data_IF_326293443916
#
_entry.id   IF_326293443916
#
_cell.length_a   1.000
_cell.length_b   1.000
_cell.length_c   1.000
_cell.angle_alpha   90.00
_cell.angle_beta   90.00
_cell.angle_gamma   90.00
#
_symmetry.space_group_name_H-M   'P 1'
#
loop_
_entity.id
_entity.type
_entity.pdbx_description
1 polymer ?
#
# COMPACT_ATOMS: atom_id res chain seq x y z
N UNK A 1 -36.38 18.89 -20.83
CA UNK A 1 -35.75 19.95 -19.37
C UNK A 1 -34.43 20.40 -18.99
N UNK A 2 -33.91 19.35 -19.07
CA UNK A 2 -32.08 18.93 -18.36
C UNK A 2 -31.30 19.55 -20.05
N UNK A 3 -31.23 19.58 -20.78
CA UNK A 3 -30.92 20.05 -22.64
C UNK A 3 -30.75 21.53 -21.96
N UNK A 4 -31.95 22.31 -21.86
CA UNK A 4 -32.48 23.77 -21.72
C UNK A 4 -31.27 24.08 -20.33
N UNK A 5 -31.26 23.83 -19.52
CA UNK A 5 -29.90 23.94 -18.28
C UNK A 5 -28.71 23.74 -18.98
N UNK A 6 -28.85 22.76 -19.51
CA UNK A 6 -26.91 22.75 -19.84
C UNK A 6 -26.38 23.70 -21.16
N UNK A 7 -27.82 24.08 -21.86
CA UNK A 7 -27.62 25.19 -22.72
C UNK A 7 -27.60 26.72 -21.59
N UNK A 8 -28.19 26.88 -20.92
CA UNK A 8 -27.92 28.32 -20.03
C UNK A 8 -26.93 27.91 -19.43
N UNK A 9 -26.41 26.76 -18.90
CA UNK A 9 -25.04 26.78 -17.92
C UNK A 9 -23.65 27.24 -19.13
N UNK A 10 -23.52 26.40 -20.05
CA UNK A 10 -22.66 26.54 -20.76
C UNK A 10 -22.81 28.42 -21.52
N UNK A 11 -24.22 29.17 -21.83
CA UNK A 11 -24.26 30.57 -22.52
C UNK A 11 -24.23 31.18 -20.43
N UNK A 12 -23.95 30.84 -19.54
CA UNK A 12 -23.17 31.76 -18.18
C UNK A 12 -21.72 31.50 -18.17
N UNK A 13 -21.18 30.59 -19.24
CA UNK A 13 -19.47 30.37 -18.68
C UNK A 13 -19.33 30.05 -17.15
N UNK A 14 -20.70 29.01 -17.32
CA UNK A 14 -20.06 28.19 -16.11
C UNK A 14 -19.76 26.76 -16.15
N UNK A 15 -18.97 26.06 -16.77
CA UNK A 15 -18.11 24.90 -16.53
C UNK A 15 -18.48 23.38 -15.72
N UNK A 16 -18.45 23.80 -14.47
CA UNK A 16 -18.62 23.10 -13.79
C UNK A 16 -19.82 22.73 -13.30
N UNK A 17 -20.96 23.35 -13.39
CA UNK A 17 -22.03 23.35 -13.50
C UNK A 17 -22.86 22.94 -14.54
N UNK A 18 -22.49 23.02 -15.68
CA UNK A 18 -22.82 22.27 -17.12
C UNK A 18 -22.36 21.07 -17.19
N UNK A 19 -21.25 20.48 -16.62
CA UNK A 19 -20.93 19.08 -16.87
C UNK A 19 -21.42 18.38 -15.71
N UNK A 20 -21.73 18.84 -14.70
CA UNK A 20 -22.63 18.14 -13.57
C UNK A 20 -23.88 17.87 -13.63
N UNK A 21 -24.56 18.84 -14.61
CA UNK A 21 -26.27 18.50 -15.38
C UNK A 21 -25.73 17.13 -16.29
N UNK A 22 -24.67 17.41 -16.89
CA UNK A 22 -24.71 16.23 -18.06
C UNK A 22 -24.48 15.37 -17.35
N UNK A 23 -23.71 15.07 -16.12
CA UNK A 23 -23.24 13.50 -16.09
C UNK A 23 -24.11 13.05 -14.73
N UNK A 24 -24.69 14.49 -13.63
CA UNK A 24 -25.84 13.48 -12.88
C UNK A 24 -27.28 13.47 -13.46
N UNK A 25 -27.97 14.25 -14.00
CA UNK A 25 -29.00 14.51 -14.66
C UNK A 25 -29.07 13.65 -15.98
N UNK A 26 -28.22 13.86 -16.89
CA UNK A 26 -28.55 13.22 -18.05
C UNK A 26 -27.88 11.83 -18.37
N UNK A 27 -27.10 11.59 -17.41
CA UNK A 27 -25.93 10.40 -17.61
C UNK A 27 -25.73 10.37 -18.75
N UNK A 28 -25.21 11.00 -19.72
CA UNK A 28 -24.68 10.97 -20.98
C UNK A 28 -22.90 11.52 -21.05
N UNK A 29 -22.11 10.19 -20.38
CA UNK A 29 -20.66 9.90 -20.51
C UNK A 29 -20.26 9.94 -21.68
N UNK A 30 -20.25 9.88 -22.91
CA UNK A 30 -19.72 10.40 -23.65
C UNK A 30 -19.83 11.91 -24.33
N UNK A 31 -20.97 12.49 -24.22
CA UNK A 31 -20.97 14.07 -24.62
C UNK A 31 -20.37 14.65 -23.41
N UNK A 32 -19.92 14.21 -22.43
CA UNK A 32 -19.51 14.93 -21.23
C UNK A 32 -17.98 14.50 -21.06
N UNK A 33 -17.35 13.59 -22.00
CA UNK A 33 -16.30 13.74 -22.43
C UNK A 33 -15.54 14.74 -23.59
N UNK A 34 -16.76 14.47 -24.64
CA UNK A 34 -16.84 15.68 -25.61
C UNK A 34 -16.66 16.81 -25.19
N UNK A 35 -17.57 17.28 -23.90
CA UNK A 35 -17.42 18.96 -23.51
C UNK A 35 -16.00 18.91 -23.02
N UNK A 36 -15.30 18.08 -21.94
CA UNK A 36 -14.63 18.13 -21.34
C UNK A 36 -13.18 18.36 -22.13
N UNK A 37 -13.19 17.71 -23.48
CA UNK A 37 -12.33 18.08 -24.38
C UNK A 37 -11.98 19.48 -25.03
N UNK A 38 -13.33 20.03 -25.20
CA UNK A 38 -14.10 21.20 -25.62
C UNK A 38 -13.15 22.63 -24.41
N UNK A 39 -13.69 22.68 -23.38
CA UNK A 39 -13.43 23.45 -22.10
C UNK A 39 -11.99 23.32 -21.53
N UNK A 40 -11.37 22.20 -21.44
CA UNK A 40 -10.02 22.03 -21.08
C UNK A 40 -9.93 22.85 -20.07
N UNK A 41 -10.68 22.78 -19.10
CA UNK A 41 -10.27 23.10 -18.11
C UNK A 41 -10.28 22.23 -16.72
N UNK A 42 -9.59 22.15 -15.57
CA UNK A 42 -9.29 21.65 -14.56
C UNK A 42 -10.40 21.23 -14.00
N UNK A 43 -11.61 22.39 -13.75
CA UNK A 43 -12.81 22.10 -12.96
C UNK A 43 -13.65 21.24 -13.62
N UNK A 44 -13.49 21.31 -14.78
CA UNK A 44 -14.43 19.98 -15.78
C UNK A 44 -13.55 18.58 -15.53
N UNK A 45 -12.43 18.50 -15.74
CA UNK A 45 -11.81 16.91 -15.80
C UNK A 45 -12.03 16.43 -14.45
N UNK A 46 -12.25 17.95 -13.48
CA UNK A 46 -12.19 16.68 -11.80
C UNK A 46 -13.32 16.17 -11.53
N UNK A 47 -14.35 17.16 -11.53
CA UNK A 47 -16.37 16.37 -12.07
C UNK A 47 -16.25 14.92 -12.86
N UNK A 48 -15.58 14.95 -13.83
CA UNK A 48 -15.75 14.18 -15.13
C UNK A 48 -15.26 12.94 -14.37
N UNK A 49 -13.86 13.21 -13.90
CA UNK A 49 -13.44 11.92 -13.15
C UNK A 49 -13.72 11.04 -12.32
N UNK A 50 -14.32 12.36 -11.67
CA UNK A 50 -15.01 11.55 -9.88
C UNK A 50 -16.16 10.32 -10.59
N UNK A 51 -16.93 11.30 -11.27
CA UNK A 51 -18.36 10.42 -11.44
C UNK A 51 -18.57 9.25 -12.72
N UNK A 52 -16.66 9.38 -13.39
CA UNK A 52 -16.13 7.95 -14.38
C UNK A 52 -15.93 6.99 -13.25
N UNK A 53 -14.98 7.62 -11.99
CA UNK A 53 -14.71 6.33 -10.61
C UNK A 53 -15.99 5.98 -10.30
N UNK A 54 -16.95 6.85 -10.01
CA UNK A 54 -18.37 6.15 -9.47
C UNK A 54 -18.54 5.29 -10.11
N UNK A 55 -18.63 5.52 -11.41
CA UNK A 55 -19.49 4.51 -12.85
C UNK A 55 -18.42 3.23 -13.35
N UNK A 56 -17.39 3.24 -12.16
CA UNK A 56 -16.62 1.86 -12.69
C UNK A 56 -15.44 2.02 -13.79
N UNK A 57 -15.49 2.79 -14.25
CA UNK A 57 -14.72 3.28 -15.47
C UNK A 57 -13.12 3.90 -14.56
N UNK A 58 -12.52 3.30 -13.83
CA UNK A 58 -11.51 3.67 -13.24
C UNK A 58 -10.18 4.15 -13.72
N UNK A 59 -9.97 3.28 -14.89
CA UNK A 59 -8.94 3.89 -16.02
C UNK A 59 -8.85 5.30 -16.88
N UNK A 60 -9.91 5.41 -17.36
CA UNK A 60 -11.08 6.74 -17.83
C UNK A 60 -10.87 8.33 -16.87
N UNK A 61 -11.27 7.87 -15.98
CA UNK A 61 -11.65 8.43 -15.30
C UNK A 61 -10.20 8.99 -13.97
N UNK A 62 -9.77 7.99 -14.12
CA UNK A 62 -7.91 8.05 -13.53
C UNK A 62 -7.39 9.55 -14.34
N UNK A 63 -7.31 9.23 -15.88
CA UNK A 63 -7.01 10.22 -16.91
C UNK A 63 -7.04 11.25 -16.27
N UNK A 64 -8.85 11.46 -16.57
CA UNK A 64 -9.31 12.86 -16.82
C UNK A 64 -8.97 13.27 -14.87
N UNK A 65 -9.11 12.40 -13.92
CA UNK A 65 -8.41 13.29 -12.74
C UNK A 65 -6.56 13.97 -12.77
N UNK A 66 -6.10 13.03 -14.00
CA UNK A 66 -4.42 13.61 -13.72
C UNK A 66 -4.44 14.48 -14.57
N UNK A 67 -4.86 14.73 -15.98
CA UNK A 67 -4.96 15.87 -16.55
C UNK A 67 -5.89 17.47 -15.53
N UNK A 68 -6.48 16.98 -14.96
CA UNK A 68 -7.34 17.99 -13.62
C UNK A 68 -6.26 18.75 -13.03
N UNK A 69 -5.38 17.62 -12.43
CA UNK A 69 -3.81 18.17 -11.53
C UNK A 69 -4.81 17.76 -9.88
N UNK A 70 -5.63 17.41 -9.92
CA UNK A 70 -6.83 17.64 -8.31
C UNK A 70 -6.33 16.03 -7.50
N UNK A 71 -6.04 16.32 -6.32
CA UNK A 71 -5.72 15.65 -5.32
C UNK A 71 -6.43 15.28 -4.44
N UNK A 72 -7.89 15.69 -4.41
CA UNK A 72 -8.69 15.67 -3.69
C UNK A 72 -10.01 14.16 -3.56
N UNK A 73 -9.57 13.42 -4.34
CA UNK A 73 -10.21 12.07 -4.55
C UNK A 73 -9.35 11.25 -4.32
N UNK A 74 -8.23 11.19 -3.86
CA UNK A 74 -7.35 9.92 -3.54
C UNK A 74 -7.96 8.73 -2.83
N UNK A 75 -9.24 8.80 -2.01
CA UNK A 75 -9.59 7.53 -0.86
C UNK A 75 -10.74 7.04 -1.60
N UNK A 76 -11.21 7.85 -2.57
CA UNK A 76 -12.33 6.82 -3.78
C UNK A 76 -11.74 6.34 -4.78
N UNK A 77 -10.66 7.37 -5.26
CA UNK A 77 -9.39 6.48 -6.53
C UNK A 77 -9.27 4.81 -6.28
N UNK A 78 -8.12 4.94 -5.17
CA UNK A 78 -7.43 4.28 -4.01
C UNK A 78 -8.43 2.92 -4.27
N UNK A 79 -10.00 3.19 -3.55
CA UNK A 79 -10.98 2.00 -3.13
C UNK A 79 -11.51 1.54 -4.58
N UNK A 80 -12.03 2.25 -5.77
CA UNK A 80 -12.07 1.85 -6.96
C UNK A 80 -10.96 1.21 -7.69
N UNK A 81 -9.98 1.52 -7.65
CA UNK A 81 -8.84 0.78 -8.33
C UNK A 81 -8.39 -0.52 -7.75
N UNK A 82 -8.48 -0.42 -6.04
CA UNK A 82 -8.27 -1.81 -5.57
C UNK A 82 -9.60 -3.13 -6.01
N UNK A 83 -11.00 -2.34 -6.44
CA UNK A 83 -11.77 -3.60 -6.94
C UNK A 83 -11.79 -3.51 -8.17
N UNK A 84 -11.15 -2.53 -8.98
CA UNK A 84 -10.78 -3.23 -10.45
C UNK A 84 -9.05 -3.43 -10.45
N UNK A 85 -8.50 -3.81 -9.60
CA UNK A 85 -6.93 -4.59 -9.64
C UNK A 85 -6.33 -3.41 -10.59
N UNK A 86 -6.73 -2.17 -11.13
CA UNK A 86 -6.53 -1.10 -11.88
C UNK A 86 -4.53 -0.51 -10.92
N UNK A 87 -3.95 -1.19 -10.22
CA UNK A 87 -2.93 -0.52 -9.42
C UNK A 87 -1.89 0.44 -10.41
N UNK A 88 -1.63 -0.04 -11.90
CA UNK A 88 -0.57 0.66 -12.61
C UNK A 88 -1.09 2.01 -13.01
N UNK A 89 -2.36 2.05 -13.50
CA UNK A 89 -2.97 3.79 -13.06
C UNK A 89 -3.10 4.88 -11.98
N UNK A 90 -3.15 3.55 -10.72
CA UNK A 90 -2.90 4.17 -9.56
C UNK A 90 -1.99 5.11 -9.05
N UNK A 91 -0.68 4.59 -9.76
CA UNK A 91 0.54 4.74 -8.97
C UNK A 91 0.89 5.63 -9.79
N UNK A 92 0.37 6.13 -11.40
CA UNK A 92 0.56 7.17 -12.10
C UNK A 92 -0.13 8.31 -11.27
N UNK A 93 -1.72 8.09 -10.73
CA UNK A 93 -2.43 9.12 -10.18
C UNK A 93 -2.19 9.83 -9.03
N UNK A 94 -1.51 8.89 -8.34
CA UNK A 94 -0.62 8.78 -6.59
C UNK A 94 0.56 10.08 -6.80
N UNK A 95 1.52 9.68 -7.90
CA UNK A 95 2.18 10.02 -8.12
C UNK A 95 2.12 11.74 -8.57
N UNK A 96 1.21 12.01 -9.20
CA UNK A 96 0.50 13.23 -9.79
C UNK A 96 -0.01 13.75 -8.44
N UNK A 97 -0.97 13.64 -8.02
CA UNK A 97 -1.53 13.67 -6.64
C UNK A 97 -0.20 14.30 -5.67
N UNK A 98 0.87 13.96 -5.13
CA UNK A 98 1.91 13.96 -4.60
C UNK A 98 2.53 15.36 -5.21
N UNK A 99 2.62 15.10 -6.17
CA UNK A 99 3.68 16.64 -6.82
C UNK A 99 2.45 17.64 -6.57
N UNK A 100 0.83 17.53 -6.81
CA UNK A 100 0.60 18.65 -6.76
C UNK A 100 -0.11 18.93 -5.50
N UNK A 101 -0.20 18.21 -4.25
CA UNK A 101 -0.45 18.39 -3.05
C UNK A 101 0.15 19.58 -2.17
N UNK A 102 -0.84 20.18 -2.04
CA UNK A 102 0.10 21.82 -1.03
C UNK A 102 0.34 20.97 -0.01
N UNK A 103 -0.27 20.04 0.72
CA UNK A 103 0.16 18.97 2.13
C UNK A 103 0.62 18.53 1.40
N UNK A 104 1.68 17.67 1.77
CA UNK A 104 2.75 16.41 1.52
C UNK A 104 1.94 15.30 2.61
N UNK A 105 0.46 15.56 2.28
CA UNK A 105 -0.10 14.45 2.68
C UNK A 105 -0.19 12.73 3.04
N UNK A 106 0.72 12.50 4.22
CA UNK A 106 0.70 11.12 4.76
C UNK A 106 0.10 10.09 3.80
N UNK A 107 -1.55 10.38 3.74
CA UNK A 107 -2.34 9.16 3.36
C UNK A 107 -1.92 9.36 2.00
N UNK A 108 -1.57 10.03 1.29
CA UNK A 108 -1.26 10.00 0.04
C UNK A 108 -0.07 8.62 -0.47
N UNK A 109 1.60 9.04 0.47
CA UNK A 109 2.63 8.59 0.44
C UNK A 109 1.95 6.96 1.31
N UNK A 110 1.15 7.14 2.13
CA UNK A 110 0.71 5.97 2.49
C UNK A 110 0.04 4.81 1.72
N UNK A 111 -0.93 5.46 0.75
CA UNK A 111 -1.50 4.94 0.13
C UNK A 111 -0.39 4.23 -1.16
N UNK A 112 0.27 5.12 -1.66
CA UNK A 112 1.67 4.63 -2.58
C UNK A 112 2.01 3.62 -2.33
N UNK A 113 2.61 3.39 -1.17
CA UNK A 113 3.66 2.27 -0.97
C UNK A 113 2.71 1.21 -0.27
N UNK A 114 1.48 1.02 -0.31
CA UNK A 114 0.48 -0.09 -0.13
C UNK A 114 0.68 -0.51 -1.68
N UNK A 115 0.16 0.40 -2.67
CA UNK A 115 0.12 0.18 -4.53
C UNK A 115 1.13 -1.01 -4.63
N UNK A 116 2.64 -0.34 -4.03
CA UNK A 116 3.91 -0.50 -5.00
C UNK A 116 3.68 -2.42 -4.13
N UNK A 117 3.81 -1.98 -2.30
CA UNK A 117 3.80 -3.45 -1.85
C UNK A 117 2.89 -4.78 -2.90
N UNK A 118 1.83 -4.13 -2.68
CA UNK A 118 0.89 -5.34 -3.85
C UNK A 118 0.97 -5.49 -5.11
N UNK A 119 1.49 -4.91 -5.89
CA UNK A 119 2.39 -4.94 -7.29
C UNK A 119 3.53 -5.40 -7.29
N UNK A 120 4.07 -5.78 -6.13
CA UNK A 120 5.37 -6.65 -6.35
C UNK A 120 6.73 -6.44 -6.51
N UNK A 121 6.16 -4.26 -6.75
CA UNK A 121 7.12 -3.58 -7.63
C UNK A 121 8.75 -3.17 -6.13
N UNK A 122 9.44 -3.79 -5.79
CA UNK A 122 10.20 -3.60 -4.49
C UNK A 122 11.17 -2.70 -4.88
N UNK A 123 11.64 -2.65 -6.09
CA UNK A 123 12.96 -1.55 -6.14
C UNK A 123 12.63 -0.24 -6.30
N UNK A 124 11.51 0.19 -6.84
CA UNK A 124 10.37 1.32 -6.66
C UNK A 124 10.20 1.29 -5.14
N UNK A 125 9.43 0.76 -4.75
CA UNK A 125 9.22 0.83 -3.19
C UNK A 125 10.30 1.29 -2.32
N UNK A 126 11.50 0.33 -2.47
CA UNK A 126 12.55 0.60 -1.52
C UNK A 126 13.05 1.96 -2.19
N UNK A 127 13.29 2.44 -3.23
CA UNK A 127 13.62 3.37 -3.29
C UNK A 127 12.84 5.67 -3.17
N UNK A 128 11.48 4.75 -3.07
CA UNK A 128 10.06 5.78 -2.30
C UNK A 128 10.49 5.67 -0.87
N UNK A 129 11.13 4.65 0.06
CA UNK A 129 11.02 4.76 1.17
C UNK A 129 12.27 5.57 1.95
N UNK A 130 13.35 5.50 0.77
CA UNK A 130 14.52 6.03 1.33
C UNK A 130 14.24 7.61 1.61
N UNK A 131 13.35 8.33 0.15
CA UNK A 131 13.04 9.80 -0.05
C UNK A 131 11.88 9.79 0.75
N UNK A 132 11.22 9.20 1.87
CA UNK A 132 10.00 9.80 2.75
C UNK A 132 10.14 9.08 3.99
N UNK A 133 10.16 10.01 4.63
CA UNK A 133 10.18 9.53 6.34
C UNK A 133 9.14 10.66 7.37
N UNK A 134 7.73 10.34 6.79
CA UNK A 134 7.05 11.08 6.93
C UNK A 134 5.90 10.23 7.27
N UNK A 135 5.91 8.89 6.53
CA UNK A 135 5.17 7.78 6.75
C UNK A 135 5.20 6.73 7.86
N UNK A 136 3.95 6.39 8.43
CA UNK A 136 3.77 5.50 9.98
C UNK A 136 4.04 3.89 8.99
N UNK A 137 5.19 3.42 8.64
CA UNK A 137 5.46 2.77 8.15
C UNK A 137 5.37 1.17 8.98
N UNK A 138 5.02 1.06 10.30
CA UNK A 138 4.54 0.07 10.81
C UNK A 138 3.63 0.00 10.80
N UNK A 139 2.47 0.37 10.63
CA UNK A 139 0.87 0.03 10.75
C UNK A 139 0.92 -0.49 9.20
N UNK A 140 1.53 -0.36 8.26
CA UNK A 140 1.46 -0.69 6.76
C UNK A 140 1.87 -1.55 6.67
N UNK A 141 3.46 -2.12 6.81
CA UNK A 141 4.13 -3.57 7.42
C UNK A 141 3.05 -4.56 8.01
N UNK A 142 2.52 -3.95 9.27
CA UNK A 142 1.57 -5.00 9.79
C UNK A 142 0.15 -5.26 8.80
N UNK A 143 -0.23 -4.33 8.19
CA UNK A 143 -1.47 -4.62 7.02
C UNK A 143 -0.80 -5.94 5.69
N UNK A 144 0.78 -5.79 5.03
CA UNK A 144 1.26 -6.16 4.37
C UNK A 144 1.18 -7.70 4.44
N UNK A 145 1.53 -7.82 5.88
CA UNK A 145 1.93 -8.80 6.45
C UNK A 145 0.24 -9.82 6.56
N UNK A 146 -0.40 -9.21 6.73
CA UNK A 146 -2.08 -9.74 6.84
C UNK A 146 -2.24 -10.06 5.63
N UNK A 147 -2.29 -9.18 4.58
CA UNK A 147 -2.37 -9.68 3.15
C UNK A 147 -1.50 -10.80 2.40
N UNK A 148 -0.40 -11.18 3.18
CA UNK A 148 0.26 -12.52 2.91
C UNK A 148 1.69 -11.72 1.86
N UNK A 149 1.86 -10.39 2.13
CA UNK A 149 2.66 -9.77 1.09
C UNK A 149 4.13 -9.34 1.96
N UNK A 150 4.68 -11.05 1.69
CA UNK A 150 5.50 -10.81 3.39
C UNK A 150 6.98 -10.59 2.28
N UNK A 151 7.24 -10.58 1.24
CA UNK A 151 8.56 -9.66 0.23
C UNK A 151 8.90 -8.55 0.84
N UNK A 152 7.67 -7.83 0.35
CA UNK A 152 7.44 -6.36 0.86
C UNK A 152 7.35 -6.02 1.97
N UNK A 153 6.76 -7.01 3.70
CA UNK A 153 6.99 -6.53 4.79
C UNK A 153 7.72 -6.47 5.40
N UNK A 154 8.51 -7.31 4.59
CA UNK A 154 10.36 -7.52 4.77
C UNK A 154 11.02 -6.31 4.58
N UNK A 155 11.35 -5.32 3.65
CA UNK A 155 11.34 -4.16 3.42
C UNK A 155 10.86 -3.34 4.01
N UNK A 156 9.76 -3.02 4.15
CA UNK A 156 9.01 -2.52 5.14
C UNK A 156 9.23 -2.13 7.08
N UNK A 157 9.58 -3.74 7.45
CA UNK A 157 9.74 -3.83 8.69
C UNK A 157 11.38 -3.17 8.90
N UNK A 158 12.28 -3.86 7.75
CA UNK A 158 13.32 -3.68 7.68
C UNK A 158 13.87 -1.71 7.93
N UNK A 159 13.36 -1.14 7.40
CA UNK A 159 13.16 0.39 6.95
C UNK A 159 12.45 0.86 8.13
N UNK A 160 11.84 -0.05 8.77
CA UNK A 160 11.21 0.59 10.30
C UNK A 160 12.26 0.45 11.10
N UNK A 161 13.32 -0.32 11.21
CA UNK A 161 13.94 -1.08 12.28
C UNK A 161 13.59 -2.10 13.31
N UNK A 162 12.54 -2.71 13.04
CA UNK A 162 11.60 -4.04 13.40
C UNK A 162 12.36 -4.92 12.85
N UNK A 163 13.19 -5.43 13.66
CA UNK A 163 13.80 -6.60 13.55
C UNK A 163 13.34 -7.58 14.14
N UNK A 164 12.34 -7.45 15.01
CA UNK A 164 11.64 -8.92 15.29
C UNK A 164 10.45 -9.01 14.36
N UNK A 165 9.48 -8.37 13.56
CA UNK A 165 8.55 -8.72 12.59
C UNK A 165 9.68 -9.02 11.55
N UNK A 166 10.46 -8.53 11.25
CA UNK A 166 11.41 -8.98 9.99
C UNK A 166 12.00 -10.20 10.19
N UNK A 167 12.26 -11.10 11.63
CA UNK A 167 12.31 -12.67 11.64
C UNK A 167 11.05 -13.25 11.97
N UNK A 168 9.83 -13.18 11.80
CA UNK A 168 8.73 -13.64 11.90
C UNK A 168 8.48 -13.45 10.22
N UNK A 169 8.41 -12.08 9.34
CA UNK A 169 8.60 -12.60 8.14
C UNK A 169 9.80 -13.48 7.09
N UNK A 170 10.62 -13.34 7.49
CA UNK A 170 11.25 -14.46 6.74
C UNK A 170 11.02 -15.98 7.39
N UNK A 171 10.73 -16.13 8.52
CA UNK A 171 10.33 -17.14 9.13
C UNK A 171 8.77 -18.11 7.94
N UNK A 172 8.15 -16.74 7.70
CA UNK A 172 6.88 -17.13 6.34
C UNK A 172 7.43 -17.43 5.65
N UNK A 173 8.29 -16.60 4.84
CA UNK A 173 9.43 -16.99 3.60
C UNK A 173 10.04 -18.37 3.26
N UNK A 174 10.22 -19.20 4.84
CA UNK A 174 10.90 -20.02 4.93
C UNK A 174 12.35 -19.82 4.42
N UNK A 175 13.10 -18.63 4.98
CA UNK A 175 14.51 -18.30 5.01
C UNK A 175 14.97 -17.98 6.25
N UNK A 176 15.26 -19.44 6.66
CA UNK A 176 15.64 -19.68 8.30
C UNK A 176 17.18 -18.69 8.84
N UNK A 177 17.95 -19.03 7.55
CA UNK A 177 19.37 -17.89 7.70
C UNK A 177 19.64 -16.76 8.12
N UNK A 178 18.49 -15.68 7.17
CA UNK A 178 18.05 -14.31 7.00
C UNK A 178 17.11 -14.46 8.39
N UNK A 179 16.16 -15.21 9.00
CA UNK A 179 15.34 -15.20 10.46
C UNK A 179 16.55 -15.20 11.17
N UNK A 180 17.61 -16.10 11.76
CA UNK A 180 18.44 -16.24 12.75
C UNK A 180 19.45 -14.85 12.43
N UNK A 181 19.81 -14.03 11.00
CA UNK A 181 20.54 -13.04 11.16
C UNK A 181 19.51 -11.83 11.84
N UNK A 182 18.09 -11.77 11.59
CA UNK A 182 17.22 -10.74 12.15
C UNK A 182 17.29 -10.98 13.67
N UNK A 183 16.90 -11.87 14.20
CA UNK A 183 16.90 -12.26 15.42
C UNK A 183 18.29 -11.72 16.09
N UNK A 184 19.37 -12.11 15.48
CA UNK A 184 20.73 -11.64 16.23
C UNK A 184 20.35 -10.07 16.09
N UNK A 185 20.14 -9.35 15.37
CA UNK A 185 19.90 -7.75 15.44
C UNK A 185 18.70 -7.62 16.29
N UNK A 186 17.56 -8.32 16.91
CA UNK A 186 16.17 -7.96 17.35
C UNK A 186 16.85 -8.23 18.78
N UNK A 187 17.31 -9.20 19.37
CA UNK A 187 17.96 -9.52 20.32
C UNK A 187 17.09 -9.63 21.36
N UNK A 188 15.71 -10.14 21.08
CA UNK A 188 14.50 -10.08 22.02
C UNK A 188 14.12 -11.99 21.96
N UNK A 189 14.31 -12.31 23.06
CA UNK A 189 14.49 -13.64 23.80
C UNK A 189 12.90 -14.51 23.39
N UNK A 190 11.96 -13.71 22.95
CA UNK A 190 10.77 -13.52 22.53
C UNK A 190 10.78 -14.14 20.97
N UNK A 191 11.43 -13.49 19.86
CA UNK A 191 11.77 -13.75 18.28
C UNK A 191 12.89 -14.76 18.40
N UNK A 192 13.79 -15.28 19.02
CA UNK A 192 14.77 -15.85 19.50
C UNK A 192 14.29 -17.52 19.46
N UNK A 193 12.88 -17.71 20.17
CA UNK A 193 12.27 -18.89 20.71
C UNK A 193 11.17 -19.12 19.43
N UNK A 194 10.56 -18.42 18.79
CA UNK A 194 9.89 -18.12 17.57
C UNK A 194 11.24 -18.87 16.22
N UNK A 195 12.21 -18.26 16.18
CA UNK A 195 13.14 -18.77 15.16
C UNK A 195 13.32 -20.12 15.66
N UNK A 196 13.84 -20.33 16.44
CA UNK A 196 14.43 -21.32 16.88
C UNK A 196 13.67 -22.60 16.98
N UNK A 197 11.76 -22.73 17.04
CA UNK A 197 10.58 -23.36 16.93
C UNK A 197 10.76 -23.53 15.05
N UNK A 198 10.83 -22.69 14.47
CA UNK A 198 10.73 -22.78 13.57
C UNK A 198 11.72 -23.89 12.27
N UNK A 199 12.80 -23.24 13.17
CA UNK A 199 14.22 -24.00 12.66
C UNK A 199 13.90 -25.43 12.99
N UNK A 200 13.68 -25.67 14.12
CA UNK A 200 13.29 -27.38 14.64
C UNK A 200 12.80 -28.01 13.48
N UNK A 201 10.93 -27.39 13.49
CA UNK A 201 10.34 -27.80 12.67
C UNK A 201 10.62 -28.07 11.20
N UNK A 202 11.63 -27.04 10.50
CA UNK A 202 12.70 -27.39 9.28
C UNK A 202 13.73 -27.93 9.45
N UNK A 203 14.04 -28.96 10.35
CA UNK A 203 14.71 -29.82 10.48
C UNK A 203 16.48 -29.59 10.51
N UNK A 204 16.20 -27.97 10.91
CA UNK A 204 17.91 -27.46 10.61
C UNK A 204 18.37 -26.95 12.23
N UNK A 205 18.95 -28.05 12.38
CA UNK A 205 19.44 -28.11 14.05
C UNK A 205 20.86 -27.60 13.99
N UNK A 206 21.40 -27.28 13.11
CA UNK A 206 22.66 -25.79 12.79
C UNK A 206 22.39 -24.64 13.30
N UNK A 207 21.16 -24.04 12.56
CA UNK A 207 20.86 -22.87 12.86
C UNK A 207 19.78 -23.08 14.28
N UNK A 208 19.36 -24.44 14.86
CA UNK A 208 18.48 -23.94 15.87
C UNK A 208 19.27 -23.94 16.66
N UNK A 209 20.57 -24.77 17.04
CA UNK A 209 21.27 -24.38 18.04
C UNK A 209 21.98 -23.04 18.03
N UNK A 210 22.35 -22.12 17.31
CA UNK A 210 22.66 -20.53 17.53
C UNK A 210 21.65 -19.56 17.90
N UNK A 211 20.78 -19.95 17.42
CA UNK A 211 19.38 -19.48 18.38
C UNK A 211 18.78 -19.63 19.58
N UNK A 212 19.27 -20.77 20.17
CA UNK A 212 19.22 -21.49 21.32
C UNK A 212 20.33 -20.93 21.94
N UNK A 213 21.29 -20.37 21.97
CA UNK A 213 22.17 -19.97 22.77
C UNK A 213 22.31 -18.70 23.47
N UNK A 214 21.33 -17.87 23.06
CA UNK A 214 21.03 -16.56 23.70
C UNK A 214 19.67 -16.65 24.51
N UNK A 215 18.70 -17.84 24.39
CA UNK A 215 17.53 -18.10 25.00
C UNK A 215 18.03 -19.04 26.19
N UNK A 216 18.92 -20.06 26.19
CA UNK A 216 19.76 -20.49 27.73
C UNK A 216 20.35 -19.53 28.76
N UNK A 217 21.04 -18.41 28.20
CA UNK A 217 21.62 -17.53 28.70
C UNK A 217 21.00 -16.72 29.90
N UNK A 218 19.87 -17.00 29.60
CA UNK A 218 18.26 -16.36 31.00
C UNK A 218 18.27 -17.89 31.38
N UNK A 219 18.39 -17.98 32.48
CA UNK A 219 18.25 -18.72 33.81
C UNK A 219 16.91 -18.91 33.66
N UNK A 220 15.84 -17.92 33.31
CA UNK A 220 14.36 -18.22 33.93
C UNK A 220 13.49 -19.22 32.54
N UNK A 221 14.19 -19.19 31.71
CA UNK A 221 13.81 -19.56 30.51
C UNK A 221 14.09 -21.11 30.12
N UNK A 222 15.02 -21.40 30.37
CA UNK A 222 16.20 -22.71 30.55
C UNK A 222 14.85 -24.09 30.57
N UNK A 223 14.16 -23.90 31.27
CA UNK A 223 13.45 -25.38 31.37
C UNK A 223 12.38 -25.00 30.26
N UNK A 224 11.79 -24.00 30.12
CA UNK A 224 10.81 -24.26 28.57
C UNK A 224 11.69 -24.45 27.59
N UNK A 225 12.78 -24.42 26.97
CA UNK A 225 13.56 -24.60 26.33
C UNK A 225 14.23 -26.37 26.56
N UNK A 226 14.60 -26.69 27.58
CA UNK A 226 14.81 -28.27 27.86
C UNK A 226 13.89 -29.02 27.45
N UNK A 227 12.62 -28.65 27.79
CA UNK A 227 10.70 -29.78 27.66
C UNK A 227 10.60 -29.54 26.37
N UNK A 228 11.17 -28.80 24.92
CA UNK A 228 10.90 -28.54 23.84
C UNK A 228 11.69 -29.46 23.07
N UNK A 229 12.86 -29.67 23.27
CA UNK A 229 13.92 -30.59 22.96
C UNK A 229 13.64 -32.08 23.00
N UNK A 230 13.90 -32.38 24.16
CA UNK A 230 12.76 -33.55 24.82
C UNK A 230 11.97 -34.30 24.87
N UNK A 231 10.98 -33.26 24.52
CA UNK A 231 9.24 -33.54 23.88
C UNK A 231 9.60 -34.12 22.03
N UNK A 232 10.78 -33.53 21.13
CA UNK A 232 11.13 -33.99 20.16
C UNK A 232 12.13 -35.27 20.18
N UNK A 233 12.25 -35.40 21.43
CA UNK A 233 13.81 -36.59 21.14
C UNK A 233 15.32 -36.14 20.82
N UNK A 234 15.39 -34.66 21.28
CA UNK A 234 16.59 -34.05 21.15
C UNK A 234 17.49 -33.47 21.91
#
# INVERSE_FOLDING_TARGET
>A
MFDVAFTVYDKHTMPKEAITVLLRDVQDFPRARSYALKTDTPEVWSVLGQYLVQAGEVHDGIESLIKAKSADFVTEVTAAAEKTNQYGDLIRYLTMARANSKSKDSKIDTALVLTYAKTGRLGELEDFLKQTHNVKIGGIADKCFADGLYESARVLYSVANNHAQVARTEIKLHNLPAAVDAANKAKSIETYKEVNMACIEAGEMKLASVCAVPVLLKAEEMNGLCNRYETRGL
#
